data_IF_556246977620
#
_entry.id   IF_556246977620
#
_cell.length_a   1.000
_cell.length_b   1.000
_cell.length_c   1.000
_cell.angle_alpha   90.00
_cell.angle_beta   90.00
_cell.angle_gamma   90.00
#
_symmetry.space_group_name_H-M   'P 1'
#
loop_
_entity.id
_entity.type
_entity.pdbx_description
1 polymer ?
#
# COMPACT_ATOMS: atom_id res chain seq x y z
N UNK A 1 10.79 10.46 10.81
CA UNK A 1 9.84 11.36 12.27
C UNK A 1 11.07 10.63 13.23
N UNK A 2 11.11 11.37 14.17
CA UNK A 2 12.18 11.20 15.59
C UNK A 2 11.20 11.50 16.52
N UNK A 3 10.61 10.45 17.14
CA UNK A 3 10.15 11.04 18.46
C UNK A 3 11.12 10.49 19.86
N UNK A 4 11.66 12.02 19.73
CA UNK A 4 13.08 11.57 20.83
C UNK A 4 11.82 11.33 22.09
N UNK A 5 12.88 10.47 22.84
CA UNK A 5 11.90 9.80 24.30
C UNK A 5 11.07 8.97 24.31
N UNK A 6 10.75 8.40 23.33
CA UNK A 6 9.62 7.31 23.30
C UNK A 6 10.66 5.79 23.36
N UNK A 7 10.49 5.29 24.68
CA UNK A 7 10.12 4.02 24.54
C UNK A 7 9.40 2.78 23.97
N UNK A 8 10.07 2.23 22.90
CA UNK A 8 8.84 1.36 21.64
C UNK A 8 9.48 -0.26 22.73
N UNK A 9 8.34 -1.08 22.61
CA UNK A 9 8.40 -2.36 22.13
C UNK A 9 8.60 -2.50 20.88
N UNK A 10 9.71 -3.84 20.37
CA UNK A 10 9.58 -4.25 19.71
C UNK A 10 8.05 -4.02 18.38
N UNK A 11 7.41 -4.50 18.39
CA UNK A 11 5.60 -4.55 18.16
C UNK A 11 5.37 -2.69 17.76
N UNK A 12 6.06 -2.12 18.59
CA UNK A 12 5.42 -0.84 18.41
C UNK A 12 6.21 0.18 17.61
N UNK A 13 7.59 -0.13 17.51
CA UNK A 13 8.49 -0.06 16.42
C UNK A 13 8.38 -1.13 14.92
N UNK A 14 8.03 -1.72 15.14
CA UNK A 14 7.53 -2.90 13.60
C UNK A 14 6.82 -1.70 13.30
N UNK A 15 5.35 -1.70 14.00
CA UNK A 15 4.53 -0.67 13.69
C UNK A 15 4.46 0.71 12.96
N UNK A 16 5.70 1.32 13.53
CA UNK A 16 5.58 2.70 13.26
C UNK A 16 6.42 2.69 12.43
N UNK A 17 7.62 1.74 11.61
CA UNK A 17 8.05 1.49 10.35
C UNK A 17 7.22 1.35 9.42
N UNK A 18 6.14 0.25 9.27
CA UNK A 18 5.20 0.14 8.48
C UNK A 18 4.24 0.49 8.33
N UNK A 19 4.16 2.04 8.55
CA UNK A 19 2.79 2.93 9.21
C UNK A 19 3.04 3.81 7.70
N UNK A 20 4.30 3.95 7.18
CA UNK A 20 4.46 4.95 5.69
C UNK A 20 3.74 4.04 4.96
N UNK A 21 3.50 2.88 5.14
CA UNK A 21 2.69 1.85 4.00
C UNK A 21 1.31 0.72 4.33
N UNK A 22 0.81 0.97 5.77
CA UNK A 22 -0.01 0.51 6.48
C UNK A 22 -1.55 1.66 5.76
N UNK A 23 -0.87 3.41 6.56
CA UNK A 23 -1.79 4.08 6.33
C UNK A 23 -2.51 4.44 4.98
N UNK A 24 -1.82 4.55 3.69
CA UNK A 24 -2.09 4.96 2.96
C UNK A 24 -3.22 3.55 2.04
N UNK A 25 -2.47 2.43 2.85
CA UNK A 25 -3.44 0.90 2.13
C UNK A 25 -4.82 1.01 2.97
N UNK A 26 -4.80 1.57 4.22
CA UNK A 26 -6.30 1.39 5.34
C UNK A 26 -6.95 2.46 4.48
N UNK A 27 -6.03 3.79 4.52
CA UNK A 27 -7.14 4.72 3.79
C UNK A 27 -7.87 4.58 2.35
N UNK A 28 -7.13 3.97 1.45
CA UNK A 28 -7.16 3.34 0.00
C UNK A 28 -8.69 2.04 0.40
N UNK A 29 -8.28 1.10 1.25
CA UNK A 29 -9.65 0.39 1.73
C UNK A 29 -11.27 0.99 2.05
N UNK A 30 -10.49 1.56 3.10
CA UNK A 30 -11.87 2.84 3.46
C UNK A 30 -12.82 3.30 2.16
N UNK A 31 -11.77 4.30 1.63
CA UNK A 31 -11.89 4.48 0.15
C UNK A 31 -13.22 4.28 -0.57
N UNK A 32 -12.53 2.70 -0.99
CA UNK A 32 -13.63 2.22 -1.84
C UNK A 32 -14.43 1.30 -1.12
N UNK A 33 -14.54 1.26 0.35
CA UNK A 33 -15.80 0.55 0.47
C UNK A 33 -16.66 1.92 0.70
N UNK A 34 -16.34 3.24 0.24
CA UNK A 34 -17.34 4.46 0.77
C UNK A 34 -17.32 4.45 -0.81
N UNK A 35 -16.81 4.09 -2.08
CA UNK A 35 -16.80 4.08 -3.29
C UNK A 35 -18.21 4.24 -3.87
N UNK A 36 -18.76 5.13 -4.56
CA UNK A 36 -20.18 5.51 -5.33
C UNK A 36 -19.87 5.26 -6.39
N UNK A 37 -19.72 3.78 -7.18
CA UNK A 37 -20.14 3.53 -8.51
C UNK A 37 -20.63 4.46 -9.43
N UNK A 38 -21.96 4.75 -9.21
CA UNK A 38 -22.88 5.43 -10.25
C UNK A 38 -22.59 6.99 -9.94
N UNK A 39 -22.23 7.04 -9.60
CA UNK A 39 -21.38 9.10 -9.69
C UNK A 39 -21.01 9.29 -10.88
N UNK A 40 -21.61 9.99 -11.87
CA UNK A 40 -21.09 10.88 -13.06
C UNK A 40 -19.76 11.44 -13.08
N UNK A 41 -19.48 12.28 -12.31
CA UNK A 41 -18.14 12.95 -11.92
C UNK A 41 -16.88 12.60 -12.62
N UNK A 42 -15.99 12.93 -13.38
CA UNK A 42 -15.05 12.65 -14.31
C UNK A 42 -13.93 13.14 -13.24
N UNK A 43 -14.02 13.82 -12.51
CA UNK A 43 -12.76 14.15 -11.52
C UNK A 43 -12.86 13.37 -10.79
N UNK A 44 -13.99 12.73 -9.91
CA UNK A 44 -14.01 11.37 -9.08
C UNK A 44 -13.55 10.12 -9.75
N UNK A 45 -14.05 10.11 -10.85
CA UNK A 45 -13.60 8.56 -11.01
C UNK A 45 -11.99 8.95 -11.37
N UNK A 46 -11.48 9.95 -12.12
CA UNK A 46 -9.92 9.78 -11.82
C UNK A 46 -9.27 9.73 -10.98
N UNK A 47 -9.36 10.93 -10.07
CA UNK A 47 -8.66 10.87 -8.89
C UNK A 47 -9.08 9.51 -7.56
N UNK A 48 -10.57 9.13 -8.15
CA UNK A 48 -10.74 7.59 -7.49
C UNK A 48 -9.38 6.82 -7.35
N UNK A 49 -9.24 6.42 -8.51
CA UNK A 49 -8.08 5.20 -9.30
C UNK A 49 -7.10 6.09 -9.79
N UNK A 50 -6.49 7.04 -9.05
CA UNK A 50 -5.04 7.67 -8.76
C UNK A 50 -4.75 7.09 -7.40
N UNK A 51 -5.70 7.34 -6.74
CA UNK A 51 -5.26 7.68 -5.49
C UNK A 51 -5.07 5.73 -4.93
N UNK A 52 -6.09 5.22 -5.02
CA UNK A 52 -5.84 3.74 -5.24
C UNK A 52 -4.45 3.35 -5.93
N UNK A 53 -4.16 3.72 -7.14
CA UNK A 53 -3.26 3.52 -7.47
C UNK A 53 -2.02 3.29 -6.58
N UNK A 54 -1.83 4.92 -5.90
CA UNK A 54 -0.41 5.56 -5.29
C UNK A 54 -0.61 4.45 -3.91
N UNK A 55 -1.65 4.13 -3.48
CA UNK A 55 -2.04 3.77 -2.21
C UNK A 55 -1.14 1.87 -2.38
N UNK A 56 -1.51 1.49 -3.47
CA UNK A 56 -1.19 0.03 -3.68
C UNK A 56 0.23 0.21 -4.15
N UNK A 57 0.73 0.63 -4.93
CA UNK A 57 2.11 1.00 -5.65
C UNK A 57 3.17 0.99 -4.35
N UNK A 58 3.24 1.99 -3.24
CA UNK A 58 3.26 1.83 -1.59
C UNK A 58 3.54 0.56 -1.37
N UNK A 59 2.43 -0.21 -1.32
CA UNK A 59 3.15 -1.65 -1.18
C UNK A 59 3.97 -2.50 -1.87
N UNK A 60 4.78 -2.13 -3.03
CA UNK A 60 5.54 -2.84 -3.65
C UNK A 60 6.59 -2.74 -3.35
N UNK A 61 7.06 -1.46 -2.86
CA UNK A 61 8.57 -1.55 -1.95
C UNK A 61 8.59 -3.03 -0.51
N UNK A 62 7.53 -3.20 -0.80
CA UNK A 62 7.35 -4.28 0.50
C UNK A 62 7.72 -5.89 0.14
N UNK A 63 7.69 -5.83 -1.34
CA UNK A 63 7.88 -6.92 -2.02
C UNK A 63 9.62 -6.85 -2.21
N UNK A 64 10.06 -6.14 -2.85
CA UNK A 64 11.47 -5.69 -3.93
C UNK A 64 12.55 -5.70 -2.47
N UNK A 65 12.11 -4.67 -1.35
CA UNK A 65 12.77 -4.63 -0.24
C UNK A 65 13.73 -6.07 0.47
N UNK A 66 12.05 -6.82 0.25
CA UNK A 66 12.77 -8.27 0.90
C UNK A 66 13.61 -8.87 0.78
N UNK A 67 13.51 -8.70 -0.37
CA UNK A 67 13.78 -9.70 -2.11
C UNK A 67 15.32 -9.29 -1.67
N UNK A 68 15.70 -7.65 -1.84
CA UNK A 68 16.92 -7.31 -1.83
C UNK A 68 17.76 -7.75 -0.19
N UNK A 69 16.71 -8.13 0.33
CA UNK A 69 17.03 -8.30 1.91
C UNK A 69 17.69 -9.26 2.21
N UNK A 70 16.98 -10.39 1.21
CA UNK A 70 17.57 -11.64 1.76
C UNK A 70 18.81 -11.72 0.60
N UNK A 71 19.33 -10.91 0.32
CA UNK A 71 20.31 -10.70 -0.91
C UNK A 71 21.94 -10.18 -0.05
N UNK A 72 21.65 -9.52 1.06
CA UNK A 72 22.55 -8.52 1.39
C UNK A 72 22.66 -7.12 1.17
N UNK A 73 21.42 -6.93 0.02
CA UNK A 73 21.80 -5.74 -0.33
C UNK A 73 20.38 -4.37 -0.54
N UNK A 74 19.55 -5.19 1.06
CA UNK A 74 18.55 -4.41 1.45
C UNK A 74 19.09 -2.76 1.61
N UNK A 75 18.57 -1.61 0.96
CA UNK A 75 19.09 0.12 1.15
C UNK A 75 18.57 0.23 3.03
N UNK A 76 20.04 0.82 3.62
CA UNK A 76 20.22 1.15 5.09
C UNK A 76 19.22 2.34 4.95
N UNK A 77 18.15 1.93 6.19
CA UNK A 77 17.45 3.05 6.81
C UNK A 77 16.18 3.37 6.02
N UNK A 78 15.90 2.35 5.09
CA UNK A 78 14.65 2.16 4.10
C UNK A 78 13.41 1.69 5.38
N UNK A 79 12.04 1.58 5.00
CA UNK A 79 11.25 1.50 6.30
C UNK A 79 10.99 0.04 6.23
N UNK A 80 11.26 -0.61 5.08
CA UNK A 80 10.79 -2.26 5.56
C UNK A 80 12.39 -2.78 5.55
N UNK A 81 13.43 -2.42 5.30
CA UNK A 81 14.86 -3.12 6.18
C UNK A 81 14.47 -2.38 7.65
N UNK A 82 14.85 -1.80 7.70
CA UNK A 82 13.83 -0.64 9.35
C UNK A 82 13.17 -2.16 10.29
N UNK A 83 11.68 -2.07 9.55
CA UNK A 83 10.73 -3.26 9.63
C UNK A 83 11.53 -4.69 9.94
N UNK A 84 12.03 -5.28 9.15
CA UNK A 84 12.41 -6.60 8.78
C UNK A 84 13.92 -6.78 9.90
N UNK A 85 14.61 -5.49 10.46
CA UNK A 85 15.53 -5.72 11.51
C UNK A 85 14.91 -5.90 13.32
N UNK A 86 14.01 -4.84 13.17
CA UNK A 86 13.22 -4.69 14.34
C UNK A 86 12.29 -5.72 14.78
N UNK A 87 11.55 -6.58 13.83
CA UNK A 87 10.52 -7.36 13.85
C UNK A 87 11.17 -8.85 13.94
N UNK A 88 11.97 -9.10 13.41
CA UNK A 88 12.65 -10.45 13.06
C UNK A 88 12.32 -11.18 12.21
N UNK A 89 11.16 -10.73 11.60
CA UNK A 89 10.46 -11.33 10.36
C UNK A 89 11.00 -11.94 9.19
N UNK A 90 10.56 -13.06 8.92
CA UNK A 90 11.10 -13.98 7.56
C UNK A 90 10.89 -12.64 6.78
N UNK A 91 11.73 -12.68 5.80
CA UNK A 91 11.44 -11.58 4.55
C UNK A 91 10.56 -12.13 3.80
N UNK A 92 10.47 -13.47 3.42
CA UNK A 92 9.80 -14.16 2.56
C UNK A 92 8.17 -14.00 3.46
N UNK A 93 8.28 -14.28 4.21
CA UNK A 93 6.43 -14.10 4.85
C UNK A 93 5.99 -12.42 4.75
N UNK A 94 6.69 -11.51 4.95
CA UNK A 94 6.97 -10.10 4.40
C UNK A 94 5.97 -9.69 2.73
N UNK A 95 7.09 -10.80 1.98
CA UNK A 95 6.47 -10.58 0.50
C UNK A 95 5.40 -11.62 0.53
N UNK A 96 4.78 -12.69 1.03
CA UNK A 96 3.84 -13.00 0.72
C UNK A 96 2.46 -11.75 1.03
N UNK A 97 2.59 -11.30 2.41
CA UNK A 97 1.34 -10.54 2.64
C UNK A 97 1.48 -9.00 2.12
N UNK A 98 2.46 -8.40 1.34
CA UNK A 98 1.98 -7.40 0.98
C UNK A 98 2.09 -8.17 -0.73
N UNK A 99 2.00 -9.20 -0.99
CA UNK A 99 1.49 -9.70 -2.17
C UNK A 99 -0.37 -9.96 -1.83
N UNK A 100 -0.46 -10.27 -0.98
CA UNK A 100 -1.92 -10.57 -0.50
C UNK A 100 -2.45 -9.33 -0.09
N UNK A 101 -1.97 -8.11 0.44
CA UNK A 101 -2.15 -7.03 0.60
C UNK A 101 -2.61 -6.43 -0.84
N UNK A 102 -1.57 -6.04 -1.93
CA UNK A 102 -1.85 -5.82 -3.02
C UNK A 102 -2.82 -6.49 -4.07
N UNK A 103 -2.83 -7.31 -3.96
CA UNK A 103 -3.95 -8.33 -4.49
C UNK A 103 -5.43 -8.20 -4.36
N UNK A 104 -5.53 -8.09 -3.17
CA UNK A 104 -6.56 -7.59 -1.79
C UNK A 104 -7.16 -6.07 -2.55
N UNK A 105 -6.49 -5.15 -2.81
CA UNK A 105 -6.54 -3.73 -2.87
C UNK A 105 -7.32 -3.63 -4.51
N UNK A 106 -6.77 -4.48 -5.41
CA UNK A 106 -7.09 -4.99 -6.53
C UNK A 106 -8.28 -5.23 -7.08
N UNK A 107 -8.43 -6.38 -6.55
CA UNK A 107 -9.67 -6.84 -6.52
C UNK A 107 -10.56 -6.32 -5.21
N UNK A 108 -10.43 -5.84 -4.77
CA UNK A 108 -11.50 -4.75 -4.23
C UNK A 108 -12.02 -3.90 -5.03
N UNK A 109 -10.83 -2.72 -5.61
CA UNK A 109 -10.89 -2.18 -6.84
C UNK A 109 -12.15 -2.04 -8.08
N UNK A 110 -11.53 -3.20 -8.37
CA UNK A 110 -12.14 -4.19 -9.42
C UNK A 110 -13.27 -4.24 -9.19
N UNK A 111 -14.15 -5.08 -8.21
CA UNK A 111 -15.02 -5.05 -7.78
C UNK A 111 -16.20 -3.76 -7.56
N UNK A 112 -15.29 -2.93 -6.70
CA UNK A 112 -16.12 -1.60 -7.02
C UNK A 112 -16.21 -0.81 -8.14
N UNK A 113 -15.91 -1.17 -9.73
CA UNK A 113 -15.56 -0.76 -10.88
C UNK A 113 -14.92 0.49 -10.81
N UNK A 114 -14.08 0.71 -9.99
CA UNK A 114 -13.01 2.03 -10.36
C UNK A 114 -12.04 1.73 -11.60
N UNK A 115 -11.63 0.44 -11.56
CA UNK A 115 -10.58 0.37 -12.72
C UNK A 115 -11.85 0.87 -13.98
N UNK A 116 -12.92 0.37 -14.08
CA UNK A 116 -14.14 0.56 -15.27
C UNK A 116 -14.70 1.64 -15.75
N UNK A 117 -14.40 2.45 -14.27
CA UNK A 117 -15.22 3.59 -14.58
C UNK A 117 -14.62 4.11 -15.12
N UNK A 118 -13.03 4.67 -14.46
CA UNK A 118 -11.75 5.30 -14.93
C UNK A 118 -11.70 5.19 -16.55
N UNK A 119 -11.79 3.92 -17.23
CA UNK A 119 -10.95 3.44 -18.51
C UNK A 119 -12.10 3.72 -19.49
N UNK A 120 -13.90 4.23 -18.94
CA UNK A 120 -14.85 4.76 -19.50
C UNK A 120 -14.85 6.39 -19.45
N UNK A 121 -13.96 6.92 -19.15
CA UNK A 121 -13.64 8.61 -19.10
C UNK A 121 -12.92 8.62 -20.36
N UNK A 122 -12.21 7.68 -20.16
CA UNK A 122 -11.18 7.99 -21.88
C UNK A 122 -11.56 7.42 -22.88
N UNK A 123 -12.62 6.56 -23.13
CA UNK A 123 -13.16 6.02 -24.14
C UNK A 123 -14.06 6.62 -24.55
N UNK A 124 -14.78 7.48 -23.37
CA UNK A 124 -16.09 8.71 -23.98
C UNK A 124 -15.48 10.11 -24.44
N UNK A 125 -14.38 10.36 -24.34
CA UNK A 125 -13.40 11.70 -24.76
C UNK A 125 -12.51 11.30 -26.09
N UNK A 126 -12.64 10.03 -26.79
CA UNK A 126 -12.21 9.54 -28.16
C UNK A 126 -13.82 9.83 -29.49
#
# INVERSE_FOLDING_TARGET
>A
MSSVGGVYQPLTSALLKAGGMLLPVIVSIIYLLLYQKEKQNVFYKIFSFMFIIGATFSAAAWILVPLLYLNGKAPVGDDVTQFLDVSGMNPVVVIILAGLVISFNILLAWRKRVIQNYWKVFNEKK
#
